data_IF_311597961676
#
_entry.id   IF_311597961676
#
_cell.length_a   1.000
_cell.length_b   1.000
_cell.length_c   1.000
_cell.angle_alpha   90.00
_cell.angle_beta   90.00
_cell.angle_gamma   90.00
#
_symmetry.space_group_name_H-M   'P 1'
#
loop_
_entity.id
_entity.type
_entity.pdbx_description
1 polymer ?
#
# COMPACT_ATOMS: atom_id res chain seq x y z
N UNK A 1 -5.20 -8.55 0.57
CA UNK A 1 -5.22 -7.62 0.45
C UNK A 1 -6.65 -7.11 0.31
N UNK A 2 -7.23 -6.06 0.77
CA UNK A 2 -8.54 -5.40 0.38
C UNK A 2 -8.47 -4.70 -1.06
N UNK A 3 -9.60 -4.43 -1.82
CA UNK A 3 -9.18 -3.66 -3.14
C UNK A 3 -10.48 -2.66 -3.05
N UNK A 4 -11.49 -2.45 -2.35
CA UNK A 4 -12.41 -1.42 -1.96
C UNK A 4 -11.19 0.07 -2.19
N UNK A 5 -10.62 0.28 -1.52
CA UNK A 5 -10.17 1.61 -1.38
C UNK A 5 -9.34 1.61 -3.11
N UNK A 6 -9.24 1.29 -3.35
CA UNK A 6 -8.48 1.37 -4.95
C UNK A 6 -9.95 1.74 -6.30
N UNK A 7 -10.80 0.81 -5.75
CA UNK A 7 -11.27 1.51 -7.28
C UNK A 7 -12.03 2.46 -6.28
N UNK A 8 -12.55 2.80 -5.12
CA UNK A 8 -12.83 4.38 -5.02
C UNK A 8 -11.95 5.26 -5.48
N UNK A 9 -10.42 5.03 -5.44
CA UNK A 9 -9.36 5.86 -5.54
C UNK A 9 -9.91 6.72 -7.04
N UNK A 10 -9.68 5.58 -8.13
CA UNK A 10 -9.61 5.21 -9.27
C UNK A 10 -11.14 5.80 -9.90
N UNK A 11 -12.19 5.72 -9.20
CA UNK A 11 -13.83 5.94 -9.77
C UNK A 11 -13.51 7.86 -9.25
N UNK A 12 -13.12 8.15 -8.27
CA UNK A 12 -12.77 9.50 -7.70
C UNK A 12 -11.37 10.36 -8.19
N UNK A 13 -11.16 9.45 -9.18
CA UNK A 13 -9.88 10.19 -9.63
C UNK A 13 -8.96 10.92 -8.81
N UNK A 14 -8.85 10.23 -7.43
CA UNK A 14 -7.69 11.21 -6.07
C UNK A 14 -6.57 10.17 -5.94
N UNK A 15 -5.67 10.92 -5.43
CA UNK A 15 -4.58 9.55 -5.40
C UNK A 15 -4.62 9.16 -4.12
N UNK A 16 -3.50 8.59 -4.22
CA UNK A 16 -3.74 7.38 -2.67
C UNK A 16 -2.06 7.38 -1.77
N UNK A 17 -2.14 8.13 -0.80
CA UNK A 17 -1.08 8.33 0.11
C UNK A 17 -0.79 6.44 1.04
N UNK A 18 0.27 6.43 0.59
CA UNK A 18 1.00 5.08 1.03
C UNK A 18 1.78 4.75 2.50
N UNK A 19 0.75 5.61 3.65
CA UNK A 19 1.34 4.85 4.97
C UNK A 19 1.58 4.42 5.60
N UNK A 20 2.91 3.71 6.02
CA UNK A 20 3.06 2.70 6.96
C UNK A 20 3.97 2.79 8.61
N UNK A 21 3.64 1.72 9.12
CA UNK A 21 3.94 1.56 10.31
C UNK A 21 5.06 0.41 10.64
N UNK A 22 6.36 0.73 10.64
CA UNK A 22 7.16 -0.15 10.92
C UNK A 22 7.64 -0.17 12.33
N UNK A 23 7.38 -1.91 13.04
CA UNK A 23 6.94 -2.27 14.42
C UNK A 23 8.48 -2.64 14.48
N UNK A 24 9.36 -2.96 14.32
CA UNK A 24 10.84 -3.47 14.23
C UNK A 24 11.74 -1.94 14.33
N UNK A 25 11.71 -0.85 13.76
CA UNK A 25 12.06 -0.06 14.19
C UNK A 25 11.51 1.02 14.91
N UNK A 26 10.44 0.98 15.18
CA UNK A 26 9.59 2.09 15.89
C UNK A 26 9.16 2.92 15.49
N UNK A 27 9.19 3.39 14.50
CA UNK A 27 8.56 4.32 13.51
C UNK A 27 7.36 4.63 12.36
N UNK A 28 6.87 5.07 12.27
CA UNK A 28 5.66 5.53 11.04
C UNK A 28 6.25 6.54 10.21
N UNK A 29 5.53 6.39 9.05
CA UNK A 29 5.46 7.59 7.77
C UNK A 29 4.93 7.21 7.02
N UNK A 30 4.39 8.23 6.04
CA UNK A 30 3.81 8.94 5.11
C UNK A 30 4.50 8.58 3.70
N UNK A 31 4.58 7.44 2.69
CA UNK A 31 5.25 6.89 1.46
C UNK A 31 4.75 7.87 0.59
N UNK A 32 5.32 7.79 -0.42
CA UNK A 32 4.77 8.42 -1.88
C UNK A 32 3.56 8.39 -2.22
N UNK A 33 3.04 10.06 -2.61
CA UNK A 33 1.64 9.98 -3.52
C UNK A 33 1.65 9.01 -4.74
N UNK A 34 0.41 7.94 -4.51
CA UNK A 34 0.17 6.70 -5.61
C UNK A 34 -0.57 7.71 -6.71
N UNK A 35 -0.45 7.79 -7.59
CA UNK A 35 -1.65 7.62 -8.79
C UNK A 35 -2.16 6.28 -9.32
N UNK A 36 -3.25 6.15 -8.94
CA UNK A 36 -3.87 4.60 -9.71
C UNK A 36 -3.98 4.88 -11.11
N UNK A 37 -3.16 4.13 -12.01
CA UNK A 37 -3.20 3.66 -13.38
C UNK A 37 -4.59 2.89 -13.66
N UNK A 38 -5.53 2.51 -13.16
CA UNK A 38 -6.50 2.00 -13.78
C UNK A 38 -6.49 0.28 -13.73
N UNK A 39 -5.09 -0.15 -14.34
CA UNK A 39 -4.50 -1.81 -13.91
C UNK A 39 -3.91 -2.05 -12.49
N UNK A 40 -5.24 -2.52 -12.06
CA UNK A 40 -5.45 -2.86 -10.55
C UNK A 40 -4.20 -4.07 -10.21
N UNK A 41 -3.89 -4.91 -11.33
CA UNK A 41 -2.43 -6.07 -10.99
C UNK A 41 -1.25 -5.23 -10.93
N UNK A 42 -0.84 -4.28 -11.75
CA UNK A 42 0.25 -3.61 -11.69
C UNK A 42 -0.05 -2.37 -10.60
N UNK A 43 -0.49 -1.66 -10.26
CA UNK A 43 -0.96 -0.66 -9.26
C UNK A 43 -0.89 -1.67 -7.91
N UNK A 44 -1.42 -2.70 -7.61
CA UNK A 44 -1.20 -3.59 -6.71
C UNK A 44 -0.03 -4.42 -6.23
N UNK A 45 0.95 -4.29 -7.45
CA UNK A 45 2.53 -4.83 -7.18
C UNK A 45 2.98 -3.74 -7.23
N UNK A 46 2.81 -2.72 -7.25
CA UNK A 46 3.85 -1.45 -6.88
C UNK A 46 3.39 -1.52 -5.78
N UNK A 47 2.34 -1.42 -5.19
CA UNK A 47 1.76 -0.88 -3.61
C UNK A 47 3.03 -1.75 -2.76
N UNK A 48 2.40 -3.19 -3.44
CA UNK A 48 2.98 -4.36 -2.32
C UNK A 48 4.64 -4.46 -2.27
N UNK A 49 5.30 -3.85 -3.36
CA UNK A 49 6.52 -3.60 -3.37
C UNK A 49 6.76 -2.63 -2.49
N UNK A 50 6.15 -1.42 -2.30
CA UNK A 50 6.30 -0.43 -1.34
C UNK A 50 6.19 -0.56 -0.15
N UNK A 51 5.34 -1.52 -0.07
CA UNK A 51 5.26 -2.38 1.53
C UNK A 51 6.33 -3.30 2.21
N UNK A 52 7.06 -4.24 1.46
CA UNK A 52 7.80 -4.86 1.39
C UNK A 52 8.98 -5.04 2.57
N UNK A 53 9.42 -3.88 2.47
CA UNK A 53 10.61 -3.54 3.19
C UNK A 53 9.94 -3.43 4.46
N UNK A 54 9.07 -3.08 5.41
CA UNK A 54 8.64 -2.41 6.49
C UNK A 54 7.74 -3.51 7.13
N UNK A 55 8.19 -3.57 8.25
CA UNK A 55 7.42 -4.62 9.43
C UNK A 55 6.60 -4.78 10.32
N UNK A 56 4.99 -4.93 9.78
CA UNK A 56 4.17 -4.56 10.68
C UNK A 56 4.03 -5.56 11.73
N UNK A 57 2.76 -4.86 12.84
CA UNK A 57 2.85 -5.64 14.21
C UNK A 57 2.69 -7.37 14.15
N UNK A 58 1.79 -7.89 13.19
CA UNK A 58 1.38 -8.60 12.49
C UNK A 58 1.73 -9.43 11.65
N UNK A 59 3.33 -9.26 11.22
CA UNK A 59 4.08 -9.59 9.96
C UNK A 59 3.55 -10.97 9.41
N UNK A 60 3.89 -12.13 10.36
CA UNK A 60 3.12 -13.42 9.53
C UNK A 60 1.99 -13.34 9.02
N UNK A 61 1.27 -12.03 8.98
CA UNK A 61 -0.14 -12.04 8.31
C UNK A 61 0.25 -11.18 6.76
N UNK A 62 1.30 -11.03 6.60
CA UNK A 62 1.54 -9.90 5.36
C UNK A 62 1.68 -11.07 4.31
N UNK A 63 1.09 -10.82 3.21
CA UNK A 63 1.29 -11.11 1.33
C UNK A 63 1.69 -10.71 0.63
N UNK A 64 3.06 -10.60 0.32
CA UNK A 64 3.68 -9.95 -1.05
C UNK A 64 3.24 -10.23 -1.95
N UNK A 65 2.36 -11.54 -1.96
CA UNK A 65 2.11 -12.35 -3.51
C UNK A 65 0.67 -11.79 -4.01
#
# INVERSE_FOLDING_TARGET
>A
WKTGFYYIAVSAQVPIVLAYMDYDKKISGLGAIFQPSGDIDADMAAIRAFYAPFKGRNASQFHAD
#
